data_IF_337741413987
#
_entry.id   IF_337741413987
#
_cell.length_a   1.000
_cell.length_b   1.000
_cell.length_c   1.000
_cell.angle_alpha   90.00
_cell.angle_beta   90.00
_cell.angle_gamma   90.00
#
_symmetry.space_group_name_H-M   'P 1'
#
loop_
_entity.id
_entity.type
_entity.pdbx_description
1 polymer ?
#
# COMPACT_ATOMS: atom_id res chain seq x y z
N UNK A 1 -39.06 -7.73 2.66
CA UNK A 1 -38.24 -9.19 2.73
C UNK A 1 -36.54 -9.24 3.00
N UNK A 2 -36.50 -9.31 4.64
CA UNK A 2 -35.40 -9.68 4.65
C UNK A 2 -33.73 -10.06 4.36
N UNK A 3 -34.80 -11.39 3.91
CA UNK A 3 -33.26 -12.24 2.87
C UNK A 3 -32.77 -11.50 1.58
N UNK A 4 -33.31 -10.60 1.11
CA UNK A 4 -33.15 -9.89 0.04
C UNK A 4 -31.92 -8.89 0.24
N UNK A 5 -32.34 -7.72 1.38
CA UNK A 5 -31.06 -7.26 2.09
C UNK A 5 -29.75 -8.35 2.49
N UNK A 6 -30.07 -9.05 3.21
CA UNK A 6 -28.61 -10.11 3.28
C UNK A 6 -28.42 -10.47 2.33
N UNK A 7 -28.91 -10.81 1.36
CA UNK A 7 -28.22 -11.04 -0.14
C UNK A 7 -27.64 -9.62 -0.71
N UNK A 8 -28.20 -9.19 -0.62
CA UNK A 8 -27.50 -7.74 -1.82
C UNK A 8 -26.30 -7.26 -0.93
N UNK A 9 -26.50 -7.05 0.23
CA UNK A 9 -25.02 -6.71 1.32
C UNK A 9 -24.35 -7.71 1.38
N UNK A 10 -23.95 -9.27 1.20
CA UNK A 10 -23.50 -10.03 0.61
C UNK A 10 -22.65 -9.77 -0.56
N UNK A 11 -23.61 -9.51 -1.48
CA UNK A 11 -23.08 -9.24 -2.83
C UNK A 11 -22.30 -8.00 -2.97
N UNK A 12 -22.68 -6.96 -2.27
CA UNK A 12 -22.10 -5.41 -2.37
C UNK A 12 -20.41 -5.98 -1.49
N UNK A 13 -20.30 -6.90 -0.56
CA UNK A 13 -19.29 -7.35 0.24
C UNK A 13 -18.19 -7.96 -0.98
N UNK A 14 -18.91 -9.02 -1.62
CA UNK A 14 -18.17 -9.56 -2.60
C UNK A 14 -17.76 -8.85 -3.67
N UNK A 15 -18.20 -8.11 -4.32
CA UNK A 15 -18.09 -7.02 -5.16
C UNK A 15 -16.66 -5.95 -5.12
N UNK A 16 -17.02 -5.68 -3.79
CA UNK A 16 -15.85 -4.60 -3.23
C UNK A 16 -14.31 -5.59 -2.80
N UNK A 17 -14.87 -6.91 -2.69
CA UNK A 17 -13.47 -8.14 -2.59
C UNK A 17 -12.64 -8.13 -3.64
N UNK A 18 -13.97 -8.31 -4.71
CA UNK A 18 -13.13 -8.25 -6.18
C UNK A 18 -12.64 -7.21 -6.67
N UNK A 19 -13.03 -5.88 -6.27
CA UNK A 19 -12.63 -4.78 -6.66
C UNK A 19 -11.06 -4.38 -6.17
N UNK A 20 -10.61 -4.82 -5.38
CA UNK A 20 -9.76 -4.60 -4.00
C UNK A 20 -8.60 -6.12 -4.77
N UNK A 21 -9.06 -6.99 -5.08
CA UNK A 21 -8.10 -8.15 -5.69
C UNK A 21 -7.83 -7.43 -7.16
N UNK A 22 -8.91 -6.91 -7.71
CA UNK A 22 -8.01 -6.46 -8.96
C UNK A 22 -7.87 -5.81 -9.31
N UNK A 23 -7.99 -4.52 -8.16
CA UNK A 23 -6.44 -3.52 -7.54
C UNK A 23 -5.04 -3.94 -7.45
N UNK A 24 -5.40 -4.66 -6.65
CA UNK A 24 -3.74 -4.93 -6.33
C UNK A 24 -3.21 -5.93 -7.56
N UNK A 25 -3.95 -6.31 -7.92
CA UNK A 25 -3.20 -7.08 -9.71
C UNK A 25 -3.05 -6.72 -10.73
N UNK A 26 -3.99 -5.43 -10.79
CA UNK A 26 -3.56 -4.60 -11.89
C UNK A 26 -1.87 -3.63 -11.79
N UNK A 27 -1.58 -3.40 -9.82
CA UNK A 27 -0.67 -3.13 -9.25
C UNK A 27 0.61 -4.01 -9.20
N UNK A 28 0.46 -5.54 -9.20
CA UNK A 28 1.27 -5.89 -9.06
C UNK A 28 2.77 -6.00 -9.27
N UNK A 29 3.09 -4.93 -10.74
CA UNK A 29 4.32 -4.99 -11.31
C UNK A 29 4.41 -3.21 -11.19
N UNK A 30 3.85 -2.81 -10.26
CA UNK A 30 3.96 -1.25 -10.03
C UNK A 30 4.73 -1.24 -8.73
N UNK A 31 6.51 -0.47 -8.38
CA UNK A 31 7.25 -0.58 -7.64
C UNK A 31 6.62 -0.05 -6.19
N UNK A 32 7.23 -0.26 -4.78
CA UNK A 32 6.68 0.13 -3.79
C UNK A 32 4.88 -0.06 -3.41
N UNK A 33 4.45 -0.53 -4.45
CA UNK A 33 3.03 -0.92 -4.38
C UNK A 33 2.43 -1.49 -2.99
N UNK A 34 1.86 -1.71 -1.72
CA UNK A 34 1.69 -2.46 -0.91
C UNK A 34 -0.21 -2.86 -1.07
N UNK A 35 0.00 -4.33 -1.24
CA UNK A 35 -1.56 -4.84 -1.51
C UNK A 35 -2.25 -4.63 -0.18
N UNK A 36 -3.52 -4.45 -0.40
CA UNK A 36 -4.60 -3.81 0.04
C UNK A 36 -5.60 -5.27 -0.01
N UNK A 37 -6.54 -4.92 1.56
CA UNK A 37 -6.94 -6.25 2.05
C UNK A 37 -8.62 -5.38 2.53
N UNK A 38 -9.52 -6.13 2.02
CA UNK A 38 -10.86 -5.72 2.42
C UNK A 38 -11.22 -6.44 3.52
N UNK A 39 -11.61 -6.42 4.65
CA UNK A 39 -12.36 -6.60 6.08
C UNK A 39 -13.72 -6.58 6.01
N UNK A 40 -14.67 -7.51 6.81
CA UNK A 40 -15.85 -7.40 6.46
C UNK A 40 -16.31 -7.72 8.19
N UNK A 41 -17.12 -7.18 8.56
CA UNK A 41 -17.97 -7.51 10.19
C UNK A 41 -19.67 -7.65 9.73
N UNK A 42 -20.06 -8.48 10.42
CA UNK A 42 -20.88 -8.88 10.58
C UNK A 42 -22.21 -7.82 11.18
N UNK A 43 -23.34 -7.58 10.51
CA UNK A 43 -24.37 -6.67 11.06
C UNK A 43 -25.28 -7.09 12.40
N UNK A 44 -25.53 -6.16 13.37
CA UNK A 44 -26.16 -6.58 14.34
C UNK A 44 -27.23 -7.57 14.11
N UNK A 45 -27.85 -8.86 15.31
CA UNK A 45 -28.39 -9.78 15.18
C UNK A 45 -30.17 -9.79 16.06
N UNK A 46 -30.79 -9.89 15.46
CA UNK A 46 -32.33 -9.70 15.93
C UNK A 46 -32.60 -10.76 16.29
N UNK A 47 -33.45 -10.99 17.76
CA UNK A 47 -33.75 -11.87 18.47
C UNK A 47 -35.33 -12.04 18.51
N UNK A 48 -35.60 -13.14 17.83
CA UNK A 48 -36.65 -13.17 17.16
C UNK A 48 -37.04 -14.35 18.77
N UNK A 49 -36.73 -15.23 19.27
CA UNK A 49 -37.45 -15.71 20.43
C UNK A 49 -36.37 -15.65 21.41
N UNK A 50 -36.21 -15.18 22.63
CA UNK A 50 -35.72 -15.65 23.54
C UNK A 50 -35.58 -17.24 24.18
N UNK A 51 -34.39 -17.38 24.45
CA UNK A 51 -34.04 -18.85 24.64
C UNK A 51 -34.64 -18.60 26.54
N UNK A 52 -35.47 -19.72 26.45
CA UNK A 52 -36.59 -19.93 28.14
C UNK A 52 -37.60 -19.44 27.66
N UNK A 53 -38.07 -18.80 26.51
CA UNK A 53 -39.66 -18.53 26.41
C UNK A 53 -40.30 -20.05 26.40
N UNK A 54 -41.66 -19.60 26.62
CA UNK A 54 -42.57 -20.25 26.75
C UNK A 54 -43.29 -20.60 26.17
N UNK A 55 -43.95 -22.02 25.12
CA UNK A 55 -44.54 -22.04 23.98
C UNK A 55 -45.99 -21.62 24.57
N UNK A 56 -46.95 -20.84 23.90
CA UNK A 56 -47.86 -20.63 23.81
C UNK A 56 -48.83 -21.86 24.11
N UNK A 57 -48.72 -22.32 22.75
CA UNK A 57 -49.34 -23.58 21.98
C UNK A 57 -49.54 -25.33 23.03
N UNK A 58 -48.69 -25.47 23.84
CA UNK A 58 -47.62 -26.90 24.16
C UNK A 58 -46.98 -26.41 25.39
N UNK A 59 -46.73 -25.54 25.91
CA UNK A 59 -46.28 -24.94 26.93
C UNK A 59 -44.85 -26.06 27.35
N UNK A 60 -44.47 -26.00 26.27
CA UNK A 60 -42.84 -26.48 26.08
C UNK A 60 -41.91 -25.10 26.07
N UNK A 61 -40.58 -25.16 26.87
CA UNK A 61 -39.95 -24.33 26.79
C UNK A 61 -38.95 -24.24 25.69
N UNK A 62 -38.65 -23.10 25.08
CA UNK A 62 -37.90 -23.31 23.84
C UNK A 62 -36.69 -22.82 24.30
N UNK A 63 -35.41 -24.35 24.07
CA UNK A 63 -34.31 -24.08 25.05
C UNK A 63 -32.93 -23.41 24.26
N UNK A 64 -33.48 -23.20 22.67
CA UNK A 64 -32.22 -22.30 22.17
C UNK A 64 -33.15 -21.60 21.41
N UNK A 65 -32.82 -20.26 21.77
CA UNK A 65 -33.54 -19.04 20.62
C UNK A 65 -33.50 -18.90 20.02
N UNK A 66 -34.07 -18.15 18.99
CA UNK A 66 -34.18 -17.48 17.59
C UNK A 66 -33.92 -16.59 17.61
N UNK A 67 -32.03 -16.69 17.06
CA UNK A 67 -31.56 -15.23 16.68
C UNK A 67 -30.95 -15.22 15.32
N UNK A 68 -31.40 -13.90 14.09
CA UNK A 68 -30.79 -13.57 13.13
C UNK A 68 -30.25 -12.62 12.83
N UNK A 69 -28.61 -12.99 11.80
CA UNK A 69 -28.13 -12.52 11.46
C UNK A 69 -28.07 -11.26 10.33
N UNK A 70 -28.24 -9.60 10.73
CA UNK A 70 -28.69 -8.68 9.54
C UNK A 70 -27.93 -8.60 8.09
N UNK A 71 -26.55 -9.50 7.95
CA UNK A 71 -26.25 -9.43 7.00
C UNK A 71 -24.37 -9.18 7.14
N UNK A 72 -23.81 -8.42 6.02
CA UNK A 72 -22.44 -7.88 6.10
C UNK A 72 -22.21 -6.77 6.01
N UNK A 73 -21.16 -5.87 6.54
CA UNK A 73 -20.50 -4.68 5.92
C UNK A 73 -19.71 -4.72 5.49
N UNK A 74 -18.59 -4.02 4.71
CA UNK A 74 -17.18 -3.25 5.11
C UNK A 74 -16.74 -2.67 6.33
N UNK A 75 -15.53 -3.34 6.77
CA UNK A 75 -15.08 -2.78 7.78
C UNK A 75 -14.10 -2.14 7.73
N UNK A 76 -13.23 -2.39 6.63
CA UNK A 76 -11.78 -1.15 6.17
C UNK A 76 -11.50 -1.82 5.29
N UNK A 77 -10.42 -0.73 5.08
CA UNK A 77 -9.56 -1.64 3.45
C UNK A 77 -8.05 -1.20 3.95
N UNK A 78 -7.21 -2.32 4.62
CA UNK A 78 -5.92 -2.26 5.09
C UNK A 78 -4.61 -2.52 4.38
N UNK A 79 -3.91 -1.20 4.24
CA UNK A 79 -2.80 -1.71 3.36
C UNK A 79 -1.58 -2.77 4.21
N UNK A 80 -1.81 -3.74 4.04
CA UNK A 80 -0.35 -4.89 3.92
C UNK A 80 0.57 -4.21 3.91
N UNK A 81 1.65 -3.77 4.80
CA UNK A 81 3.12 -3.16 4.66
C UNK A 81 3.73 -4.62 4.52
N UNK A 82 4.18 -5.10 3.80
CA UNK A 82 5.36 -6.48 3.78
C UNK A 82 6.23 -5.93 2.61
N UNK A 83 7.52 -6.53 3.09
CA UNK A 83 8.51 -6.33 1.73
C UNK A 83 8.51 -7.46 0.58
N UNK A 84 8.90 -7.03 -0.59
CA UNK A 84 8.43 -7.72 -1.68
C UNK A 84 9.73 -8.01 -2.09
N UNK A 85 9.61 -8.86 -3.49
CA UNK A 85 10.67 -9.19 -3.92
C UNK A 85 11.54 -8.14 -4.14
N UNK A 86 13.12 -8.26 -4.01
CA UNK A 86 13.93 -7.38 -5.32
C UNK A 86 14.44 -7.72 -6.23
N UNK A 87 14.27 -7.05 -7.00
CA UNK A 87 14.77 -6.97 -8.67
C UNK A 87 16.19 -6.40 -9.10
N UNK A 88 17.48 -6.83 -9.39
CA UNK A 88 18.74 -5.97 -10.13
C UNK A 88 17.99 -5.80 -11.08
N UNK A 89 18.18 -4.05 -11.40
CA UNK A 89 17.77 -3.53 -12.90
C UNK A 89 19.46 -3.02 -13.31
N UNK A 90 19.86 -2.92 -12.92
CA UNK A 90 21.33 -2.85 -13.42
C UNK A 90 21.42 -1.18 -13.39
N UNK A 91 20.25 -0.24 -13.71
CA UNK A 91 20.32 1.03 -13.85
C UNK A 91 21.17 1.94 -11.90
N UNK A 92 21.99 2.81 -12.72
CA UNK A 92 22.69 3.68 -11.22
C UNK A 92 21.87 4.42 -10.25
N UNK A 93 20.75 4.74 -10.66
CA UNK A 93 19.96 5.82 -9.63
C UNK A 93 18.52 4.57 -9.00
N UNK A 94 18.39 3.69 -9.36
CA UNK A 94 17.58 2.65 -9.54
C UNK A 94 17.87 2.02 -8.10
N UNK A 95 17.03 2.27 -6.96
CA UNK A 95 17.50 2.17 -5.68
C UNK A 95 15.94 1.13 -5.16
N UNK A 96 16.79 0.52 -4.11
CA UNK A 96 16.07 -0.39 -3.34
C UNK A 96 16.00 -0.23 -2.07
N UNK A 97 15.42 -0.23 -1.23
CA UNK A 97 15.31 -0.49 0.36
C UNK A 97 15.38 -1.30 0.92
N UNK A 98 16.20 -2.21 1.49
CA UNK A 98 16.09 -3.47 2.31
C UNK A 98 15.35 -3.53 3.27
N UNK A 99 14.05 -3.58 4.07
CA UNK A 99 13.46 -3.84 5.56
C UNK A 99 13.02 -2.18 5.86
N UNK A 100 12.98 -1.44 6.64
CA UNK A 100 11.90 -0.30 7.38
C UNK A 100 12.56 0.93 6.69
N UNK A 101 11.88 1.51 6.49
CA UNK A 101 12.19 3.05 5.79
C UNK A 101 11.51 3.55 4.15
N UNK A 102 11.80 4.90 4.21
CA UNK A 102 11.23 5.34 2.71
C UNK A 102 11.88 6.14 2.17
N UNK A 103 11.95 6.90 0.65
CA UNK A 103 12.92 7.75 0.61
C UNK A 103 11.81 9.16 0.20
N UNK A 104 12.58 9.90 1.06
CA UNK A 104 11.81 11.49 1.40
C UNK A 104 12.20 12.26 -0.45
N UNK A 105 10.95 12.75 -0.81
CA UNK A 105 10.94 13.62 -2.24
C UNK A 105 9.97 15.24 -1.38
N UNK A 106 10.04 15.89 -2.17
CA UNK A 106 9.71 17.25 -2.10
C UNK A 106 8.37 17.09 -3.05
N UNK A 107 6.70 17.45 -2.94
CA UNK A 107 5.64 17.04 -3.50
C UNK A 107 5.43 18.87 -4.11
N UNK A 108 5.34 19.01 -5.66
CA UNK A 108 4.27 20.19 -5.97
C UNK A 108 4.41 21.28 -4.88
N UNK A 109 3.79 20.86 -4.25
CA UNK A 109 3.03 22.19 -2.72
C UNK A 109 4.62 22.39 -1.49
N UNK A 110 5.72 22.08 -2.01
CA UNK A 110 6.93 22.15 -1.23
C UNK A 110 6.72 21.36 0.40
N UNK A 111 5.77 20.22 0.03
CA UNK A 111 5.72 19.54 1.85
C UNK A 111 6.56 18.35 1.14
N UNK A 112 7.38 17.45 2.30
CA UNK A 112 8.05 16.49 2.23
C UNK A 112 6.81 15.10 1.59
N UNK A 113 6.77 14.20 0.95
CA UNK A 113 6.40 12.94 0.35
C UNK A 113 7.36 12.17 0.60
N UNK A 114 6.57 10.70 0.74
CA UNK A 114 7.50 9.37 1.33
C UNK A 114 6.90 8.50 0.32
N UNK A 115 8.39 7.76 -0.35
CA UNK A 115 7.95 6.73 -1.79
C UNK A 115 8.60 5.74 -1.03
N UNK A 116 8.70 4.18 -1.69
CA UNK A 116 9.41 3.10 -1.69
C UNK A 116 9.79 3.03 -3.47
N UNK A 117 9.36 3.87 -4.16
CA UNK A 117 9.63 3.31 -5.88
C UNK A 117 11.20 4.11 -5.66
N UNK A 118 12.23 3.54 -6.12
CA UNK A 118 13.33 3.85 -6.16
C UNK A 118 13.72 4.11 -7.58
N UNK A 119 12.69 3.42 -8.71
CA UNK A 119 13.25 3.99 -9.55
C UNK A 119 13.34 5.89 -10.10
N UNK A 120 14.43 6.19 -9.59
CA UNK A 120 14.94 7.07 -10.06
C UNK A 120 15.85 7.92 -11.49
N UNK A 121 15.54 9.29 -11.79
CA UNK A 121 15.99 9.88 -12.74
C UNK A 121 16.78 11.02 -12.90
N UNK A 122 17.61 11.27 -14.07
CA UNK A 122 18.04 12.31 -13.45
C UNK A 122 17.19 13.60 -14.52
N UNK A 123 17.06 15.03 -13.91
CA UNK A 123 16.57 16.10 -14.19
C UNK A 123 17.11 16.47 -15.64
N UNK A 124 16.38 17.40 -16.22
CA UNK A 124 17.49 18.41 -17.29
C UNK A 124 18.43 19.41 -16.36
N UNK A 125 18.54 19.81 -15.39
CA UNK A 125 18.89 20.78 -14.25
C UNK A 125 20.25 20.02 -13.51
N UNK A 126 20.04 18.29 -13.92
CA UNK A 126 21.11 17.39 -13.14
C UNK A 126 20.68 17.30 -11.89
N UNK A 127 19.52 17.12 -11.30
CA UNK A 127 18.70 16.96 -9.95
C UNK A 127 18.44 15.55 -10.38
N UNK A 128 18.47 14.69 -9.04
CA UNK A 128 17.83 13.32 -8.48
C UNK A 128 16.62 13.57 -8.00
N UNK A 129 15.30 13.39 -9.47
CA UNK A 129 14.63 13.41 -9.08
C UNK A 129 13.24 11.73 -9.37
N UNK A 130 11.92 11.56 -9.31
CA UNK A 130 11.17 10.80 -9.19
C UNK A 130 10.77 10.15 -10.42
N UNK A 131 10.42 9.97 -11.49
CA UNK A 131 10.05 9.78 -12.61
C UNK A 131 8.71 10.46 -12.92
N UNK A 132 7.69 10.84 -11.77
CA UNK A 132 7.14 12.18 -11.71
C UNK A 132 7.62 13.72 -11.90
N UNK A 133 9.52 13.69 -11.43
CA UNK A 133 9.93 14.79 -11.58
C UNK A 133 9.65 15.46 -10.24
N UNK A 134 9.49 14.91 -9.30
CA UNK A 134 9.82 15.13 -7.50
C UNK A 134 11.06 15.04 -6.94
N UNK A 135 12.17 15.98 -6.42
CA UNK A 135 13.07 16.27 -6.31
C UNK A 135 13.22 15.17 -5.05
N UNK A 136 14.34 14.51 -5.32
CA UNK A 136 14.29 13.58 -3.45
C UNK A 136 15.43 14.63 -2.45
N UNK A 137 14.97 14.07 -1.48
CA UNK A 137 15.72 15.00 -0.21
C UNK A 137 16.82 14.30 0.55
N UNK A 138 17.64 14.84 0.24
CA UNK A 138 18.29 16.06 0.14
C UNK A 138 18.39 16.10 -1.09
N UNK A 139 18.35 17.49 -1.99
CA UNK A 139 18.08 17.95 -3.13
C UNK A 139 19.64 17.54 -3.56
N UNK A 140 19.92 16.56 -4.18
CA UNK A 140 21.39 15.91 -4.89
C UNK A 140 21.44 16.58 -6.12
N UNK A 141 22.40 17.14 -6.77
CA UNK A 141 22.42 17.78 -8.05
C UNK A 141 23.42 17.02 -8.80
N UNK A 142 23.76 16.20 -9.44
CA UNK A 142 24.30 15.64 -10.58
C UNK A 142 25.18 16.61 -11.72
N UNK A 143 26.65 17.12 -11.81
CA UNK A 143 27.26 17.91 -12.43
C UNK A 143 27.34 17.47 -13.98
N UNK A 144 27.23 17.43 -14.76
CA UNK A 144 27.40 17.14 -16.00
C UNK A 144 28.80 16.25 -16.87
N UNK A 145 29.71 16.67 -15.97
CA UNK A 145 30.80 15.98 -16.11
C UNK A 145 31.39 14.51 -15.57
N UNK A 146 29.91 14.28 -14.69
CA UNK A 146 30.06 13.08 -14.21
C UNK A 146 30.07 11.80 -15.14
N UNK A 147 31.20 11.11 -14.93
CA UNK A 147 30.95 9.48 -15.92
C UNK A 147 30.07 8.56 -15.01
N UNK A 148 30.24 8.42 -13.96
CA UNK A 148 29.19 7.22 -13.29
C UNK A 148 29.07 8.08 -11.98
N UNK A 149 28.13 7.62 -11.25
CA UNK A 149 27.48 7.54 -9.93
C UNK A 149 27.66 6.05 -9.58
N UNK A 150 27.64 6.61 -7.96
CA UNK A 150 27.33 5.19 -7.35
C UNK A 150 26.97 5.78 -6.16
N UNK A 151 25.73 4.54 -5.36
CA UNK A 151 25.33 5.05 -3.95
C UNK A 151 25.50 4.30 -2.73
N UNK A 152 26.06 4.18 -1.97
CA UNK A 152 26.40 3.51 -1.21
C UNK A 152 25.40 2.74 0.06
N UNK A 153 25.14 1.83 0.95
CA UNK A 153 24.33 0.93 2.11
C UNK A 153 23.94 2.17 3.16
N UNK A 154 24.44 3.32 2.92
CA UNK A 154 24.12 4.70 4.03
C UNK A 154 23.65 5.63 3.22
N UNK A 155 23.17 5.32 2.67
CA UNK A 155 22.81 6.47 0.77
C UNK A 155 23.33 7.77 0.93
N UNK A 156 24.71 7.93 0.70
CA UNK A 156 25.80 8.52 0.29
C UNK A 156 26.32 8.27 -1.21
N UNK A 157 26.01 9.84 -1.99
CA UNK A 157 25.94 9.79 -3.32
C UNK A 157 27.40 10.13 -4.26
N UNK A 158 28.29 9.06 -4.55
CA UNK A 158 29.26 9.65 -5.17
C UNK A 158 29.77 9.74 -6.17
N UNK A 159 30.48 10.59 -7.01
CA UNK A 159 30.16 10.67 -8.47
C UNK A 159 31.67 10.54 -9.23
N UNK A 160 31.93 10.04 -9.64
CA UNK A 160 33.22 10.11 -10.85
C UNK A 160 33.19 10.86 -11.76
N UNK A 161 34.52 11.37 -12.17
CA UNK A 161 35.13 12.39 -12.72
C UNK A 161 36.04 11.66 -13.87
N UNK A 162 35.66 12.44 -15.37
CA UNK A 162 36.95 11.98 -16.14
C UNK A 162 38.29 12.30 -15.86
N UNK A 163 38.60 13.13 -15.37
CA UNK A 163 39.77 13.23 -14.66
C UNK A 163 40.48 13.79 -13.58
N UNK A 164 39.49 12.86 -13.02
CA UNK A 164 39.72 12.27 -11.28
C UNK A 164 39.82 10.96 -10.97
N UNK A 165 40.89 10.04 -10.59
CA UNK A 165 40.80 8.75 -10.28
C UNK A 165 40.11 8.59 -9.24
N UNK A 166 39.69 9.50 -8.01
CA UNK A 166 38.62 9.19 -6.61
C UNK A 166 37.32 9.68 -7.10
N UNK A 167 36.46 9.35 -6.41
CA UNK A 167 35.17 9.57 -6.30
C UNK A 167 34.55 10.82 -5.66
N UNK A 168 33.95 11.63 -5.54
CA UNK A 168 33.66 13.15 -5.01
C UNK A 168 31.81 12.51 -4.13
N UNK A 169 31.98 12.83 -2.70
CA UNK A 169 30.91 12.70 -2.29
C UNK A 169 30.20 14.16 -3.00
N UNK A 170 28.54 14.17 -3.11
CA UNK A 170 28.10 14.70 -3.55
C UNK A 170 26.84 14.94 -2.42
N UNK A 171 26.41 13.94 -1.39
CA UNK A 171 26.01 14.14 -0.67
C UNK A 171 25.42 13.04 -0.43
#
# INVERSE_FOLDING_TARGET
MRALKIAATGMLAQQMRVETISNNLANMSTTGYNARRAEFADLHYQQMTRPGTINATDGTVVPTGVQLGLGVRPASVSMQIAQGALAQTGGDLDLAIEGAGYLEITLPSGISGYTRDGGLKRSGDGQIVTSEGFPVVPDITIPIDVRAITINGDGEVYAYFNDEVEAKLLG
#
